data_IF_315384803774
#
_entry.id   IF_315384803774
#
_cell.length_a   1.000
_cell.length_b   1.000
_cell.length_c   1.000
_cell.angle_alpha   90.00
_cell.angle_beta   90.00
_cell.angle_gamma   90.00
#
_symmetry.space_group_name_H-M   'P 1'
#
loop_
_entity.id
_entity.type
_entity.pdbx_description
1 polymer ?
#
# COMPACT_ATOMS: atom_id res chain seq x y z
N UNK A 1 -7.72 -44.16 1.54
CA UNK A 1 -7.30 -43.89 2.96
C UNK A 1 -5.55 -42.71 2.92
N UNK A 2 -5.85 -41.41 2.99
CA UNK A 2 -4.61 -40.23 2.84
C UNK A 2 -3.85 -40.75 4.37
N UNK A 3 -2.75 -41.18 4.50
CA UNK A 3 -1.29 -41.22 5.75
C UNK A 3 -1.66 -39.89 5.83
N UNK A 4 -2.13 -39.15 6.55
CA UNK A 4 -1.14 -38.23 7.32
C UNK A 4 -0.05 -38.08 7.76
N UNK A 5 1.01 -37.27 7.14
CA UNK A 5 2.29 -37.76 7.50
C UNK A 5 2.48 -37.65 9.02
N UNK A 6 2.90 -38.55 9.92
CA UNK A 6 2.90 -37.94 11.48
C UNK A 6 3.92 -37.51 11.87
N UNK A 7 4.50 -36.30 11.35
CA UNK A 7 5.61 -35.63 12.14
C UNK A 7 5.05 -34.23 12.68
N UNK A 8 5.99 -34.09 13.50
CA UNK A 8 5.92 -32.55 14.46
C UNK A 8 6.98 -31.65 13.76
N UNK A 9 6.16 -30.54 12.95
CA UNK A 9 6.97 -29.10 12.51
C UNK A 9 7.47 -28.70 13.64
N UNK A 10 8.65 -28.51 14.12
CA UNK A 10 9.13 -27.81 14.82
C UNK A 10 10.95 -27.04 14.32
N UNK A 11 10.81 -25.77 14.32
CA UNK A 11 11.69 -24.52 14.32
C UNK A 11 12.06 -24.15 15.55
N UNK A 12 13.70 -24.33 15.63
CA UNK A 12 13.95 -23.66 16.96
C UNK A 12 14.03 -22.24 16.87
N UNK A 13 14.52 -21.15 17.76
CA UNK A 13 14.69 -19.98 17.74
C UNK A 13 16.11 -19.97 17.27
N UNK A 14 16.95 -20.62 17.14
CA UNK A 14 18.18 -20.65 17.37
C UNK A 14 18.98 -20.52 15.71
N UNK A 15 18.56 -21.49 15.47
CA UNK A 15 18.65 -21.82 13.80
C UNK A 15 17.44 -21.96 12.94
N UNK A 16 16.55 -21.23 12.78
CA UNK A 16 15.03 -21.00 12.49
C UNK A 16 15.29 -21.66 10.89
N UNK A 17 16.14 -21.47 10.06
CA UNK A 17 16.12 -21.16 8.72
C UNK A 17 16.93 -22.45 8.40
N UNK A 18 17.40 -23.33 9.02
CA UNK A 18 18.30 -24.90 8.88
C UNK A 18 17.31 -25.26 9.18
N UNK A 19 16.85 -25.41 10.14
CA UNK A 19 15.31 -26.36 10.91
C UNK A 19 14.39 -26.29 9.67
N UNK A 20 13.82 -25.12 9.37
CA UNK A 20 12.83 -24.99 7.85
C UNK A 20 13.34 -25.68 6.83
N UNK A 21 14.46 -25.28 6.39
CA UNK A 21 14.82 -25.77 5.32
C UNK A 21 15.06 -27.44 5.04
N UNK A 22 15.45 -28.26 6.12
CA UNK A 22 15.22 -29.55 6.32
C UNK A 22 13.96 -30.10 6.54
N UNK A 23 13.41 -29.77 7.06
CA UNK A 23 11.59 -29.77 7.24
C UNK A 23 10.83 -29.89 5.81
N UNK A 24 11.43 -28.92 4.36
CA UNK A 24 10.95 -29.13 3.03
C UNK A 24 11.47 -30.00 2.69
N UNK A 25 12.93 -30.09 2.67
CA UNK A 25 13.38 -31.04 1.91
C UNK A 25 12.98 -32.46 2.50
N UNK A 26 12.50 -32.46 3.86
CA UNK A 26 12.33 -34.02 4.35
C UNK A 26 10.97 -34.56 3.96
N UNK A 27 10.02 -33.71 4.00
CA UNK A 27 8.33 -33.99 4.11
C UNK A 27 7.42 -33.26 3.29
N UNK A 28 8.78 -31.90 2.08
CA UNK A 28 7.49 -31.38 1.17
C UNK A 28 8.22 -32.11 -0.62
N UNK A 29 9.80 -32.04 -0.41
CA UNK A 29 10.34 -32.17 -1.91
C UNK A 29 10.55 -33.15 -1.55
N UNK A 30 10.51 -34.41 -0.93
CA UNK A 30 11.27 -35.78 -0.69
C UNK A 30 9.91 -36.44 -1.52
N UNK A 31 11.04 -37.23 -2.16
CA UNK A 31 10.58 -38.49 -3.29
C UNK A 31 9.40 -39.17 -2.96
N UNK A 32 9.24 -39.57 -1.77
CA UNK A 32 8.33 -40.30 -1.14
C UNK A 32 6.84 -39.61 -0.82
N UNK A 33 7.06 -38.29 -0.78
CA UNK A 33 5.40 -37.71 -1.32
C UNK A 33 4.90 -37.82 -2.55
N UNK A 34 3.84 -38.33 -2.71
CA UNK A 34 3.50 -39.12 -4.14
C UNK A 34 2.18 -38.46 -4.32
N UNK A 35 1.34 -37.49 -3.30
CA UNK A 35 0.39 -37.28 -3.74
C UNK A 35 0.07 -35.75 -3.20
N UNK A 36 -0.94 -34.81 -3.73
CA UNK A 36 -1.02 -33.16 -3.67
C UNK A 36 -1.34 -32.66 -2.12
N UNK A 37 -2.35 -33.79 -1.86
CA UNK A 37 -2.94 -33.54 -0.84
C UNK A 37 -2.43 -33.60 0.46
N UNK A 38 -0.81 -34.72 0.41
CA UNK A 38 -0.72 -35.08 1.82
C UNK A 38 0.58 -33.47 1.14
N UNK A 39 1.62 -33.59 0.46
CA UNK A 39 2.37 -32.44 0.46
C UNK A 39 1.94 -31.18 0.67
N UNK A 40 0.64 -30.46 0.46
CA UNK A 40 -0.25 -29.34 0.60
C UNK A 40 -0.29 -29.77 2.09
N UNK A 41 -0.80 -30.76 2.67
CA UNK A 41 -0.48 -30.68 4.35
C UNK A 41 0.17 -30.60 4.71
N UNK A 42 1.65 -31.49 4.09
CA UNK A 42 3.16 -31.11 5.02
C UNK A 42 3.27 -29.78 5.23
N UNK A 43 3.61 -29.10 3.81
CA UNK A 43 3.72 -27.58 3.75
C UNK A 43 2.79 -26.89 4.71
N UNK A 44 1.73 -27.23 4.68
CA UNK A 44 0.66 -25.79 5.77
C UNK A 44 1.20 -26.06 7.59
N UNK A 45 1.28 -27.63 7.42
CA UNK A 45 2.12 -27.39 9.03
C UNK A 45 3.74 -26.77 9.36
N UNK A 46 4.39 -26.88 8.09
CA UNK A 46 5.62 -26.11 8.31
C UNK A 46 6.05 -25.01 8.12
N UNK A 47 4.43 -24.39 6.61
CA UNK A 47 4.16 -22.96 7.11
C UNK A 47 3.75 -22.27 8.65
N UNK A 48 3.16 -23.04 9.21
CA UNK A 48 2.29 -22.61 10.65
C UNK A 48 3.47 -22.19 11.61
N UNK A 49 4.12 -23.76 11.61
CA UNK A 49 5.26 -23.77 12.53
C UNK A 49 6.11 -22.18 12.21
N UNK A 50 6.52 -22.55 10.78
CA UNK A 50 7.53 -21.13 10.79
C UNK A 50 6.88 -19.86 10.82
N UNK A 51 5.70 -19.42 10.72
CA UNK A 51 4.95 -18.15 10.92
C UNK A 51 5.27 -17.56 12.65
N UNK A 52 5.07 -18.74 13.62
CA UNK A 52 5.30 -18.85 14.59
C UNK A 52 6.58 -18.44 14.88
N UNK A 53 6.95 -19.01 14.18
CA UNK A 53 8.72 -18.99 14.79
C UNK A 53 8.94 -17.32 14.65
N UNK A 54 8.36 -16.88 13.44
CA UNK A 54 8.59 -15.27 12.88
C UNK A 54 7.90 -14.30 13.78
N UNK A 55 7.12 -15.09 14.39
CA UNK A 55 6.28 -14.24 15.43
C UNK A 55 7.07 -13.90 16.30
N UNK A 56 7.46 -14.92 17.52
CA UNK A 56 8.42 -15.49 18.45
C UNK A 56 9.63 -14.56 18.07
N UNK A 57 10.27 -14.48 17.05
CA UNK A 57 11.22 -14.13 16.91
C UNK A 57 11.23 -12.37 17.07
N UNK A 58 10.43 -11.86 16.69
CA UNK A 58 10.19 -10.26 16.01
C UNK A 58 9.54 -9.79 17.07
N UNK A 59 8.68 -10.59 17.96
CA UNK A 59 7.77 -9.69 18.85
C UNK A 59 7.91 -10.76 20.36
N UNK A 60 8.78 -11.53 20.88
CA UNK A 60 8.39 -12.15 22.22
C UNK A 60 10.13 -12.83 22.64
N UNK A 61 11.36 -12.66 21.64
CA UNK A 61 12.54 -13.17 22.14
C UNK A 61 13.50 -11.61 22.03
N UNK A 62 13.14 -11.19 23.68
CA UNK A 62 13.49 -9.95 23.64
C UNK A 62 14.13 -8.84 22.97
N UNK A 63 15.07 -7.75 23.30
CA UNK A 63 15.26 -6.77 22.49
C UNK A 63 16.12 -7.15 21.03
N UNK A 64 15.40 -6.93 19.67
CA UNK A 64 15.76 -7.19 18.27
C UNK A 64 16.56 -6.58 18.21
N UNK A 65 18.09 -7.35 17.76
CA UNK A 65 18.90 -6.51 17.85
C UNK A 65 19.42 -6.36 16.16
N UNK A 66 20.24 -5.54 15.16
CA UNK A 66 20.80 -6.07 14.06
C UNK A 66 21.07 -6.80 13.40
N UNK A 67 22.13 -7.45 14.24
CA UNK A 67 22.15 -8.65 13.54
C UNK A 67 21.42 -10.02 13.78
N UNK A 68 20.09 -9.61 14.81
CA UNK A 68 18.92 -10.59 14.89
C UNK A 68 18.02 -10.65 13.77
N UNK A 69 17.64 -9.27 13.35
CA UNK A 69 17.28 -8.46 11.94
C UNK A 69 17.40 -9.09 10.90
N UNK A 70 18.54 -9.59 10.64
CA UNK A 70 19.06 -10.15 9.15
C UNK A 70 18.71 -11.19 9.22
N UNK A 71 19.16 -12.23 10.27
CA UNK A 71 18.75 -13.49 10.01
C UNK A 71 17.19 -13.67 10.25
N UNK A 72 16.33 -12.81 11.14
CA UNK A 72 15.05 -12.78 10.87
C UNK A 72 14.42 -12.65 9.25
N UNK A 73 15.08 -11.70 8.97
CA UNK A 73 14.89 -11.15 7.48
C UNK A 73 15.10 -12.76 6.53
N UNK A 74 16.48 -13.18 6.90
CA UNK A 74 16.71 -14.43 5.52
C UNK A 74 15.49 -15.59 5.86
N UNK A 75 15.53 -15.62 7.26
CA UNK A 75 14.88 -16.87 7.48
C UNK A 75 13.22 -16.63 6.84
N UNK A 76 12.75 -15.55 6.95
CA UNK A 76 11.03 -15.18 6.71
C UNK A 76 11.33 -14.71 4.76
N UNK A 77 12.60 -14.62 4.11
CA UNK A 77 12.68 -14.77 2.85
C UNK A 77 12.74 -15.89 1.87
N UNK A 78 12.72 -16.85 2.95
CA UNK A 78 12.88 -18.46 2.51
C UNK A 78 11.47 -18.94 3.04
N UNK A 79 11.10 -18.40 3.64
CA UNK A 79 9.61 -18.87 4.01
C UNK A 79 8.55 -18.14 2.78
N UNK A 80 9.04 -16.88 2.32
CA UNK A 80 8.24 -16.28 1.72
C UNK A 80 8.29 -17.06 -0.16
N UNK A 81 9.49 -17.23 -0.27
CA UNK A 81 9.58 -18.10 -1.39
C UNK A 81 9.10 -19.38 -1.75
N UNK A 82 8.96 -20.33 -0.87
CA UNK A 82 8.19 -21.37 -1.14
C UNK A 82 7.24 -20.78 -0.78
N UNK A 83 6.45 -19.75 -0.13
CA UNK A 83 4.87 -19.72 0.35
C UNK A 83 4.20 -19.52 -1.52
N UNK A 84 5.09 -18.60 -2.21
CA UNK A 84 4.95 -17.91 -3.88
C UNK A 84 4.58 -19.31 -4.24
N UNK A 85 5.42 -20.60 -3.88
CA UNK A 85 5.26 -21.41 -4.93
C UNK A 85 3.98 -22.48 -4.26
N UNK A 86 3.76 -22.73 -2.89
CA UNK A 86 3.26 -24.01 -2.39
C UNK A 86 1.79 -23.35 -1.55
N UNK A 87 1.24 -21.84 -1.61
CA UNK A 87 0.03 -21.67 -0.92
C UNK A 87 0.38 -20.08 -0.34
N UNK A 88 0.20 -19.34 -1.67
CA UNK A 88 0.51 -17.75 -1.56
C UNK A 88 -0.17 -17.27 -0.35
N UNK A 89 -1.70 -17.53 -0.96
CA UNK A 89 -3.21 -16.88 0.08
C UNK A 89 -2.69 -16.84 1.50
N UNK A 90 -2.10 -17.61 1.96
CA UNK A 90 -1.81 -18.13 3.39
C UNK A 90 -1.05 -17.31 4.09
N UNK A 91 0.04 -17.29 2.78
CA UNK A 91 1.07 -16.13 3.29
C UNK A 91 0.44 -14.72 2.94
N UNK A 92 0.11 -14.42 2.67
CA UNK A 92 -0.25 -13.06 1.54
C UNK A 92 -1.39 -12.63 3.14
N UNK A 93 -2.36 -13.24 3.36
CA UNK A 93 -2.86 -12.92 4.83
C UNK A 93 -2.55 -12.52 5.73
N UNK A 94 -1.17 -13.74 6.21
CA UNK A 94 -0.60 -13.59 7.68
C UNK A 94 1.02 -12.72 7.80
N UNK A 95 1.38 -11.95 6.21
CA UNK A 95 2.24 -10.77 6.23
C UNK A 95 1.56 -9.69 6.80
N UNK A 96 0.57 -9.50 6.37
CA UNK A 96 -0.12 -7.71 6.85
C UNK A 96 -0.51 -7.83 8.31
N UNK A 97 -0.23 -8.60 9.00
CA UNK A 97 -0.86 -8.96 10.50
C UNK A 97 0.69 -8.68 11.11
N UNK A 98 1.76 -9.26 10.27
CA UNK A 98 3.25 -8.85 11.06
C UNK A 98 3.31 -7.44 10.38
N UNK A 99 3.40 -6.96 8.99
CA UNK A 99 3.17 -5.46 9.08
C UNK A 99 2.68 -4.50 10.10
N UNK A 100 1.64 -4.75 10.41
CA UNK A 100 1.07 -3.92 11.42
C UNK A 100 1.46 -4.20 12.94
N UNK A 101 1.95 -5.34 13.07
CA UNK A 101 2.84 -5.55 14.44
C UNK A 101 4.07 -4.59 14.21
N UNK A 102 4.54 -4.77 13.14
CA UNK A 102 6.07 -4.03 12.74
C UNK A 102 6.23 -2.50 13.23
N UNK A 103 4.96 -1.97 12.74
CA UNK A 103 4.93 -0.55 12.38
C UNK A 103 4.16 0.03 13.82
N UNK A 104 3.56 -0.96 14.66
CA UNK A 104 3.02 -0.62 16.18
C UNK A 104 3.73 -0.46 16.21
N UNK A 105 4.82 -1.49 16.83
CA UNK A 105 5.88 -1.59 17.89
C UNK A 105 7.37 -0.51 17.04
N UNK A 106 6.61 0.29 16.56
CA UNK A 106 7.80 1.01 15.76
C UNK A 106 9.31 1.14 15.15
N UNK A 107 9.39 -0.86 14.77
CA UNK A 107 9.97 -1.58 14.21
C UNK A 107 10.77 -0.78 13.05
N UNK A 108 10.75 0.57 12.87
CA UNK A 108 10.45 0.56 11.20
C UNK A 108 12.39 0.79 10.63
N UNK A 109 13.33 0.57 11.15
CA UNK A 109 14.78 0.11 11.07
C UNK A 109 14.38 -1.30 10.06
N UNK A 110 13.63 -2.52 10.95
CA UNK A 110 13.16 -4.06 10.22
C UNK A 110 12.45 -3.99 9.01
N UNK A 111 11.06 -2.22 9.39
CA UNK A 111 10.13 -2.47 8.34
C UNK A 111 10.89 -2.03 6.57
N UNK A 112 11.75 -1.14 6.90
CA UNK A 112 12.34 -0.22 5.87
C UNK A 112 13.94 -1.08 4.95
N UNK A 113 14.45 -1.66 5.93
CA UNK A 113 15.95 -2.30 5.52
C UNK A 113 15.85 -3.84 4.92
N UNK A 114 14.51 -4.44 5.80
CA UNK A 114 14.17 -5.71 5.74
C UNK A 114 12.77 -5.91 4.86
N UNK A 115 11.80 -5.58 5.36
CA UNK A 115 10.49 -6.15 4.87
C UNK A 115 10.46 -5.60 3.54
N UNK A 116 10.27 -4.09 3.46
CA UNK A 116 10.76 -3.16 2.34
C UNK A 116 11.76 -3.60 1.48
N UNK A 117 12.37 -2.78 1.29
CA UNK A 117 13.93 -3.09 0.44
C UNK A 117 14.10 -4.66 0.29
N UNK A 118 14.10 -5.46 1.08
CA UNK A 118 14.07 -6.74 0.41
C UNK A 118 12.88 -7.37 0.14
N UNK A 119 11.86 -6.42 -0.21
CA UNK A 119 10.40 -7.50 -0.90
C UNK A 119 9.86 -8.37 0.08
N UNK A 120 9.58 -8.61 1.48
CA UNK A 120 9.40 -9.55 2.03
C UNK A 120 7.81 -9.65 2.16
N UNK A 121 7.13 -8.82 1.83
CA UNK A 121 5.52 -8.27 0.98
C UNK A 121 4.62 -9.66 0.47
N UNK A 122 3.59 -9.06 0.13
CA UNK A 122 2.73 -10.13 -0.25
C UNK A 122 3.10 -11.01 -1.36
N UNK A 123 2.98 -11.71 -2.11
CA UNK A 123 2.91 -12.54 -3.14
C UNK A 123 2.49 -12.04 -4.25
N UNK A 124 2.83 -12.02 -5.32
CA UNK A 124 2.31 -11.34 -6.35
C UNK A 124 2.89 -12.01 -7.42
N UNK A 125 2.72 -11.25 -8.97
CA UNK A 125 3.08 -12.23 -10.24
C UNK A 125 4.40 -12.08 -10.48
N UNK A 126 5.19 -11.37 -9.63
CA UNK A 126 6.75 -10.85 -10.04
C UNK A 126 7.54 -11.91 -9.49
N UNK A 127 7.08 -12.56 -8.43
CA UNK A 127 7.64 -14.04 -7.24
C UNK A 127 6.92 -14.86 -7.45
N UNK A 128 5.17 -15.19 -7.71
CA UNK A 128 4.53 -16.11 -7.78
C UNK A 128 3.81 -16.55 -9.40
N UNK A 129 3.78 -17.61 -9.55
CA UNK A 129 3.16 -18.41 -10.81
C UNK A 129 1.50 -18.33 -10.78
N UNK A 130 1.32 -18.50 -9.35
CA UNK A 130 -0.68 -17.77 -8.81
C UNK A 130 -1.02 -16.56 -9.74
N UNK A 131 0.14 -15.68 -10.02
CA UNK A 131 -0.36 -14.61 -10.11
C UNK A 131 -0.18 -14.19 -11.68
N UNK A 132 -1.06 -13.67 -12.35
CA UNK A 132 -0.46 -12.79 -13.32
C UNK A 132 -0.72 -11.13 -13.85
N UNK A 133 0.70 -11.19 -14.03
CA UNK A 133 0.71 -9.47 -14.21
C UNK A 133 -0.25 -8.52 -14.82
N UNK A 134 -0.75 -9.26 -15.85
CA UNK A 134 -1.88 -8.36 -16.67
C UNK A 134 -3.35 -7.68 -15.92
N UNK A 135 -3.64 -9.62 -14.90
CA UNK A 135 -4.76 -10.06 -14.25
C UNK A 135 -5.27 -9.04 -12.96
N UNK A 136 -3.56 -9.36 -11.99
CA UNK A 136 -3.48 -9.59 -10.57
C UNK A 136 -2.71 -7.89 -9.95
N UNK A 137 -3.49 -7.27 -9.41
CA UNK A 137 -2.96 -6.14 -8.95
C UNK A 137 -1.64 -6.22 -8.13
N UNK A 138 -0.55 -5.30 -8.11
CA UNK A 138 0.51 -5.29 -7.82
C UNK A 138 0.34 -4.89 -6.36
N UNK A 139 1.05 -5.53 -5.19
CA UNK A 139 0.64 -5.18 -3.84
C UNK A 139 1.44 -3.76 -3.05
N UNK A 140 1.37 -2.84 -4.08
CA UNK A 140 1.78 -1.69 -3.74
C UNK A 140 1.32 -0.98 -2.13
N UNK A 141 -0.16 -1.27 -1.89
CA UNK A 141 -0.85 -0.64 -0.54
C UNK A 141 0.04 -1.67 0.71
N UNK A 142 0.54 -2.51 0.12
CA UNK A 142 1.31 -3.36 1.34
C UNK A 142 2.49 -2.24 2.37
N UNK A 143 3.54 -2.14 1.05
CA UNK A 143 4.52 -1.31 1.16
C UNK A 143 4.47 0.11 1.82
N UNK A 144 3.25 0.74 1.30
CA UNK A 144 3.27 2.14 1.38
C UNK A 144 2.96 2.73 2.59
N UNK A 145 4.02 2.50 3.65
CA UNK A 145 3.73 2.98 4.78
C UNK A 145 5.11 3.73 5.41
N UNK A 146 4.86 4.31 6.29
CA UNK A 146 6.14 4.92 6.84
C UNK A 146 7.02 5.20 6.14
N UNK A 147 6.15 6.15 5.35
CA UNK A 147 7.28 7.19 4.43
C UNK A 147 8.46 6.24 3.11
N UNK A 148 8.17 4.93 3.27
CA UNK A 148 8.82 3.65 2.66
C UNK A 148 7.62 3.38 1.51
N UNK A 149 8.13 2.86 0.24
CA UNK A 149 7.28 2.49 -1.17
C UNK A 149 7.99 1.43 -1.56
N UNK A 150 7.23 0.82 -2.27
CA UNK A 150 7.68 -0.89 -2.83
C UNK A 150 9.02 -0.27 -3.76
N UNK A 151 9.91 -1.05 -3.47
CA UNK A 151 10.81 -0.93 -4.34
C UNK A 151 10.58 -1.21 -6.04
N UNK A 152 9.63 -2.67 -6.04
CA UNK A 152 9.29 -2.41 -8.07
C UNK A 152 9.06 -0.84 -8.39
N UNK A 153 8.47 0.10 -7.55
CA UNK A 153 8.02 1.01 -7.83
C UNK A 153 9.60 2.04 -8.40
N UNK A 154 10.85 1.85 -7.31
CA UNK A 154 11.78 2.21 -7.83
C UNK A 154 12.40 2.11 -9.11
N UNK A 155 12.27 2.67 -10.53
CA UNK A 155 12.73 1.94 -11.51
C UNK A 155 14.69 2.67 -11.10
N UNK A 156 15.00 1.51 -11.04
CA UNK A 156 16.71 1.39 -10.87
C UNK A 156 17.58 2.06 -11.47
N UNK A 157 18.00 2.96 -11.74
CA UNK A 157 18.71 3.31 -12.62
C UNK A 157 20.27 2.97 -12.79
N UNK A 158 20.24 2.01 -11.44
CA UNK A 158 21.37 1.46 -11.50
C UNK A 158 22.13 0.45 -12.89
N UNK A 159 20.70 -0.14 -13.69
CA UNK A 159 20.81 -1.06 -14.70
C UNK A 159 21.38 -0.46 -16.19
N UNK A 160 21.57 1.27 -16.03
CA UNK A 160 21.84 1.72 -17.31
C UNK A 160 23.63 2.05 -17.20
N UNK A 161 24.05 1.85 -16.31
CA UNK A 161 25.84 2.00 -15.64
C UNK A 161 26.73 0.73 -16.51
N UNK A 162 25.60 -0.34 -17.06
CA UNK A 162 26.49 -1.38 -17.38
C UNK A 162 26.28 -1.68 -18.88
N UNK A 163 25.25 -0.77 -19.87
CA UNK A 163 25.17 -1.04 -21.19
C UNK A 163 25.73 0.06 -22.09
N UNK A 164 26.73 1.14 -20.93
CA UNK A 164 27.25 2.06 -22.07
C UNK A 164 28.52 1.34 -22.80
N UNK A 165 29.13 0.16 -23.13
CA UNK A 165 29.16 -0.94 -23.97
C UNK A 165 29.20 -1.57 -25.11
N UNK A 166 28.32 -0.91 -25.84
CA UNK A 166 28.54 -1.67 -27.37
C UNK A 166 27.54 -0.44 -28.40
N UNK A 167 28.77 -0.63 -29.37
CA UNK A 167 28.23 0.48 -30.48
C UNK A 167 26.98 0.34 -31.20
N UNK A 168 25.94 1.51 -31.68
CA UNK A 168 25.38 1.02 -32.76
C UNK A 168 25.48 0.70 -34.07
N UNK A 169 24.53 0.64 -35.30
CA UNK A 169 23.06 0.99 -34.79
C UNK A 169 21.97 0.04 -35.20
N UNK A 170 20.72 0.54 -35.58
CA UNK A 170 20.18 0.33 -36.79
C UNK A 170 17.83 1.03 -35.75
N UNK A 171 17.74 1.98 -37.23
CA UNK A 171 16.53 2.99 -37.01
C UNK A 171 15.32 2.18 -37.19
N UNK A 172 14.44 2.24 -36.13
CA UNK A 172 13.15 2.21 -36.37
C UNK A 172 12.41 3.04 -35.52
N UNK A 173 11.65 4.51 -36.09
CA UNK A 173 10.70 5.35 -35.62
C UNK A 173 9.35 4.44 -35.56
N UNK A 174 8.33 4.30 -34.18
CA UNK A 174 7.45 4.76 -33.67
C UNK A 174 7.05 5.10 -32.83
N UNK A 175 5.83 5.13 -32.12
CA UNK A 175 5.37 7.08 -31.97
C UNK A 175 5.88 7.34 -30.77
N UNK A 176 6.38 8.56 -30.44
CA UNK A 176 6.31 9.51 -29.18
C UNK A 176 5.48 10.11 -28.21
N UNK A 177 4.01 9.61 -28.39
CA UNK A 177 3.21 9.75 -27.59
C UNK A 177 3.16 9.07 -26.04
N UNK A 178 3.56 7.60 -26.23
CA UNK A 178 3.50 6.94 -25.15
C UNK A 178 3.96 7.39 -23.75
N UNK A 179 5.51 7.84 -24.29
CA UNK A 179 6.81 7.47 -23.40
C UNK A 179 6.76 9.42 -22.17
N UNK A 180 5.82 9.37 -22.70
CA UNK A 180 5.48 11.08 -22.16
C UNK A 180 4.72 11.16 -20.69
N UNK A 181 4.03 10.28 -21.05
CA UNK A 181 2.76 10.36 -19.87
C UNK A 181 3.14 9.64 -18.41
N UNK A 182 3.85 8.78 -18.54
CA UNK A 182 3.90 7.73 -17.38
C UNK A 182 5.17 8.51 -16.54
N UNK A 183 6.19 9.11 -17.18
CA UNK A 183 7.28 9.61 -16.51
C UNK A 183 8.10 11.34 -17.05
N UNK A 184 6.69 11.93 -16.06
CA UNK A 184 6.66 12.63 -15.54
C UNK A 184 6.54 13.21 -14.06
N UNK A 185 7.27 13.57 -13.09
CA UNK A 185 7.40 13.85 -11.71
C UNK A 185 6.35 14.88 -10.81
N UNK A 186 5.32 14.28 -10.89
CA UNK A 186 4.16 14.83 -9.90
C UNK A 186 4.78 15.53 -9.02
N UNK A 187 4.57 16.73 -8.95
CA UNK A 187 5.24 18.17 -8.56
C UNK A 187 4.23 19.05 -7.91
N UNK A 188 3.88 19.07 -6.79
CA UNK A 188 2.78 19.93 -6.00
C UNK A 188 3.78 20.89 -5.02
N UNK A 189 3.59 22.59 -5.24
CA UNK A 189 4.26 23.30 -4.63
C UNK A 189 3.33 23.53 -3.34
N UNK A 190 4.35 24.01 -2.07
CA UNK A 190 3.33 24.82 -1.36
C UNK A 190 2.71 25.73 -1.30
N UNK A 191 3.41 26.87 -2.00
CA UNK A 191 2.73 27.88 -2.74
C UNK A 191 1.45 27.89 -3.04
N UNK A 192 1.60 26.96 -4.42
CA UNK A 192 0.45 27.19 -4.90
C UNK A 192 -0.21 25.59 -5.16
N UNK A 193 -0.28 25.08 -4.60
CA UNK A 193 -0.67 23.44 -4.71
C UNK A 193 -2.22 23.48 -5.59
N UNK A 194 -3.07 24.55 -5.35
CA UNK A 194 -4.15 23.75 -6.48
C UNK A 194 -4.02 23.95 -7.35
N UNK A 195 -3.07 25.34 -8.13
CA UNK A 195 -3.19 25.31 -9.18
C UNK A 195 -2.16 24.55 -9.97
N UNK A 196 -1.15 23.74 -8.80
CA UNK A 196 -0.06 22.81 -9.62
C UNK A 196 -1.03 21.21 -10.12
N UNK A 197 -1.76 20.96 -8.82
CA UNK A 197 -2.64 20.61 -9.17
C UNK A 197 -3.22 20.21 -10.30
N UNK A 198 -4.03 21.12 -10.71
CA UNK A 198 -5.02 21.50 -11.96
C UNK A 198 -4.45 21.45 -13.11
N UNK A 199 -3.03 22.26 -12.97
CA UNK A 199 -2.32 21.82 -14.47
C UNK A 199 -2.22 20.40 -14.61
N UNK A 200 -1.67 19.20 -13.35
CA UNK A 200 -1.23 17.59 -13.56
C UNK A 200 -2.03 17.40 -13.91
N UNK A 201 -3.41 17.73 -13.43
CA UNK A 201 -4.40 16.60 -14.11
C UNK A 201 -4.93 16.72 -15.46
N UNK A 202 -5.04 17.88 -15.63
CA UNK A 202 -4.98 18.44 -17.01
C UNK A 202 -4.17 17.96 -18.31
N UNK A 203 -2.79 18.01 -17.74
CA UNK A 203 -1.95 17.59 -18.45
C UNK A 203 -1.80 16.16 -18.63
N UNK A 204 -2.04 15.22 -17.83
CA UNK A 204 -1.74 13.97 -17.64
C UNK A 204 -2.85 12.75 -17.35
N UNK A 205 -4.19 13.59 -17.04
CA UNK A 205 -5.07 12.55 -16.56
C UNK A 205 -6.14 12.68 -17.57
N UNK A 206 -6.73 13.92 -17.83
CA UNK A 206 -7.89 14.75 -18.80
C UNK A 206 -7.77 15.04 -20.31
N UNK A 207 -5.77 14.72 -20.68
CA UNK A 207 -5.41 14.98 -21.47
C UNK A 207 -6.26 14.22 -23.16
N UNK A 208 -6.84 14.75 -23.96
CA UNK A 208 -7.69 14.21 -24.93
C UNK A 208 -6.46 12.88 -25.95
N UNK A 209 -5.29 13.19 -26.06
CA UNK A 209 -4.48 12.33 -26.05
C UNK A 209 -4.50 10.96 -25.72
N UNK A 210 -4.76 10.76 -24.18
CA UNK A 210 -4.69 9.93 -23.21
C UNK A 210 -6.26 9.27 -22.95
N UNK A 211 -5.84 7.80 -23.96
CA UNK A 211 -6.99 6.52 -23.84
C UNK A 211 -6.73 5.83 -23.37
N UNK A 212 -5.75 5.46 -22.63
CA UNK A 212 -5.26 4.19 -21.90
C UNK A 212 -5.49 4.09 -21.04
N UNK A 213 -6.77 3.47 -20.20
CA UNK A 213 -7.03 3.87 -18.69
C UNK A 213 -6.35 3.46 -17.58
N UNK A 214 -5.32 2.74 -17.83
CA UNK A 214 -4.23 1.91 -16.67
C UNK A 214 -3.68 3.18 -16.65
N UNK A 215 -2.93 3.76 -17.96
CA UNK A 215 -2.16 5.42 -17.97
C UNK A 215 -2.88 6.60 -17.07
N UNK A 216 -3.95 6.42 -17.54
CA UNK A 216 -4.95 7.66 -16.93
C UNK A 216 -5.03 7.16 -15.50
N UNK A 217 -5.21 6.18 -14.78
CA UNK A 217 -5.23 5.50 -13.52
C UNK A 217 -4.21 6.19 -12.64
N UNK A 218 -2.74 5.26 -13.13
CA UNK A 218 -1.63 5.24 -12.85
C UNK A 218 -0.79 6.84 -12.74
N UNK A 219 -1.47 7.86 -13.48
CA UNK A 219 -1.25 8.85 -13.33
C UNK A 219 -1.46 9.90 -12.47
N UNK A 220 -3.34 9.29 -12.11
CA UNK A 220 -4.04 10.36 -11.56
C UNK A 220 -3.49 9.56 -10.26
N UNK A 221 -2.92 8.39 -9.92
CA UNK A 221 -2.90 8.11 -8.34
C UNK A 221 -2.04 8.72 -8.35
N UNK A 222 -0.54 8.62 -8.90
CA UNK A 222 0.78 9.54 -8.50
C UNK A 222 0.20 10.97 -7.84
N UNK A 223 -0.58 11.76 -8.74
CA UNK A 223 -0.84 13.08 -9.02
C UNK A 223 -1.59 12.87 -7.23
N UNK A 224 -2.23 12.46 -7.07
CA UNK A 224 -3.15 12.38 -6.31
C UNK A 224 -2.58 11.52 -4.64
N UNK A 225 -1.64 10.77 -4.75
CA UNK A 225 -0.42 10.36 -3.65
C UNK A 225 -0.13 11.66 -3.28
N UNK A 226 1.23 12.41 -4.15
CA UNK A 226 1.68 13.82 -3.95
C UNK A 226 0.49 14.77 -3.68
N UNK A 227 -0.32 15.14 -3.94
CA UNK A 227 -1.45 16.10 -3.60
C UNK A 227 -2.31 15.92 -2.32
N UNK A 228 -2.56 14.82 -1.53
CA UNK A 228 -2.89 14.19 -0.21
C UNK A 228 -1.43 14.39 0.50
N UNK A 229 -0.25 13.99 0.78
CA UNK A 229 0.80 14.42 0.95
C UNK A 229 1.29 16.18 1.54
N UNK A 230 0.67 16.89 0.06
CA UNK A 230 0.85 18.25 0.03
C UNK A 230 -0.16 18.71 0.81
N UNK A 231 -1.20 18.27 1.30
CA UNK A 231 -2.13 18.57 2.21
C UNK A 231 -1.79 18.24 3.85
N UNK A 232 -1.36 17.20 4.06
CA UNK A 232 -0.68 17.01 5.47
C UNK A 232 0.16 17.57 5.66
N UNK A 233 1.54 18.34 4.68
CA UNK A 233 2.41 19.08 4.70
C UNK A 233 1.94 20.49 5.14
N UNK A 234 0.45 20.80 4.54
CA UNK A 234 0.02 21.94 4.66
C UNK A 234 -1.08 22.62 6.61
N UNK A 235 -1.35 21.21 6.50
CA UNK A 235 -2.03 21.06 7.81
C UNK A 235 -1.21 21.12 8.81
N UNK A 236 -0.16 20.01 8.49
CA UNK A 236 0.67 19.53 9.97
C UNK A 236 1.70 19.48 10.20
N UNK A 237 2.56 19.88 9.33
CA UNK A 237 3.93 20.58 9.46
C UNK A 237 4.04 22.18 9.21
N UNK A 238 3.18 22.92 8.45
CA UNK A 238 3.58 24.38 9.24
C UNK A 238 3.57 24.70 9.93
N UNK A 239 4.31 25.82 10.70
CA UNK A 239 4.37 26.45 12.31
C UNK A 239 3.48 26.81 12.19
N UNK A 240 2.62 27.94 11.62
CA UNK A 240 1.43 28.47 11.84
C UNK A 240 0.62 28.64 10.23
N UNK A 241 -0.69 28.07 10.51
CA UNK A 241 -1.35 27.93 9.50
C UNK A 241 -2.64 29.49 9.70
N UNK A 242 -2.82 30.37 8.84
CA UNK A 242 -3.82 31.36 8.57
C UNK A 242 -5.05 31.09 8.51
N UNK A 243 -6.54 31.78 8.39
CA UNK A 243 -7.72 31.67 8.30
C UNK A 243 -7.91 31.52 6.51
N UNK A 244 -6.89 32.04 5.74
CA UNK A 244 -6.56 32.63 4.73
C UNK A 244 -6.53 31.04 4.11
N UNK A 245 -5.02 30.79 4.94
CA UNK A 245 -4.26 29.28 4.61
C UNK A 245 -5.52 27.99 4.37
N UNK A 246 -6.04 28.35 5.88
CA UNK A 246 -7.25 26.87 6.09
C UNK A 246 -8.13 27.29 4.51
N UNK A 247 -8.27 28.56 3.91
CA UNK A 247 -9.43 28.35 2.83
C UNK A 247 -9.21 28.08 1.35
N UNK A 248 -7.88 28.17 1.52
CA UNK A 248 -6.79 28.11 0.53
C UNK A 248 -7.01 26.23 0.20
N UNK A 249 -6.56 25.66 1.38
CA UNK A 249 -6.09 24.34 2.06
C UNK A 249 -7.32 23.48 1.18
N UNK A 250 -8.64 24.08 2.10
CA UNK A 250 -9.88 23.23 2.23
C UNK A 250 -10.36 23.55 0.56
N UNK A 251 -10.36 24.66 -0.11
CA UNK A 251 -10.44 24.82 -1.79
C UNK A 251 -9.55 23.58 -2.83
N UNK A 252 -8.81 23.62 -2.18
CA UNK A 252 -7.26 22.44 -2.77
C UNK A 252 -7.59 20.86 -2.06
N UNK A 253 -8.39 20.83 -0.87
CA UNK A 253 -8.49 19.17 -0.66
C UNK A 253 -9.89 18.86 -1.64
N UNK A 254 -11.40 20.06 -1.10
CA UNK A 254 -12.46 20.01 -2.08
C UNK A 254 -12.07 19.78 -3.64
N UNK A 255 -11.13 19.91 -4.61
CA UNK A 255 -10.66 19.55 -5.93
C UNK A 255 -10.05 18.00 -5.87
N UNK A 256 -9.47 18.03 -4.89
CA UNK A 256 -8.63 16.36 -4.58
C UNK A 256 -10.02 15.59 -4.54
N UNK A 257 -10.91 15.57 -3.72
CA UNK A 257 -12.11 15.22 -3.70
C UNK A 257 -12.72 14.62 -4.47
N UNK A 258 -13.06 16.15 -5.56
CA UNK A 258 -14.26 16.03 -6.36
C UNK A 258 -13.82 14.65 -7.63
N UNK A 259 -11.88 15.09 -7.49
CA UNK A 259 -11.77 14.16 -8.77
C UNK A 259 -11.64 12.50 -8.12
N UNK A 260 -11.09 12.97 -6.72
CA UNK A 260 -10.88 11.15 -6.40
C UNK A 260 -12.84 10.79 -6.37
N UNK A 261 -14.09 10.92 -6.52
CA UNK A 261 -15.35 10.78 -6.06
C UNK A 261 -15.71 10.33 -7.65
N UNK A 262 -14.45 10.44 -8.94
CA UNK A 262 -14.67 9.91 -9.99
C UNK A 262 -13.59 8.95 -10.39
N UNK A 263 -11.95 8.82 -9.90
CA UNK A 263 -10.98 8.22 -10.25
C UNK A 263 -10.56 6.92 -8.98
N UNK A 264 -11.05 7.42 -7.84
CA UNK A 264 -10.48 6.73 -6.55
C UNK A 264 -11.14 7.03 -5.74
N UNK A 265 -12.31 6.53 -5.24
CA UNK A 265 -13.06 7.23 -4.25
C UNK A 265 -12.46 6.37 -2.72
N UNK A 266 -11.99 5.07 -3.06
CA UNK A 266 -11.75 3.80 -1.82
C UNK A 266 -10.00 4.73 -1.19
N UNK A 267 -8.97 5.08 -1.96
CA UNK A 267 -7.67 5.79 -1.24
C UNK A 267 -8.17 7.09 -0.65
N UNK A 268 -9.09 7.56 -0.79
CA UNK A 268 -9.86 8.84 -0.45
C UNK A 268 -10.41 8.77 0.55
N UNK A 269 -11.42 7.80 0.71
CA UNK A 269 -12.45 7.33 2.42
C UNK A 269 -11.28 7.24 2.89
N UNK A 270 -10.22 6.14 2.83
CA UNK A 270 -9.23 6.09 4.04
C UNK A 270 -8.72 6.83 4.55
N UNK A 271 -8.25 7.73 3.45
CA UNK A 271 -6.33 8.78 3.79
C UNK A 271 -7.58 9.91 4.90
N UNK A 272 -8.68 10.26 3.92
CA UNK A 272 -9.69 11.58 4.97
C UNK A 272 -9.91 11.21 6.12
N UNK A 273 -10.38 9.81 6.95
CA UNK A 273 -9.85 9.24 7.79
C UNK A 273 -8.49 10.00 9.32
N UNK A 274 -7.76 9.70 8.83
CA UNK A 274 -6.24 10.34 9.21
C UNK A 274 -6.40 11.58 8.81
N UNK A 275 -7.26 12.33 8.20
CA UNK A 275 -6.96 13.77 8.18
C UNK A 275 -7.77 13.84 9.10
N UNK A 276 -8.96 13.79 9.38
CA UNK A 276 -9.85 13.93 10.38
C UNK A 276 -9.67 13.68 12.01
N UNK A 277 -8.59 12.40 11.94
CA UNK A 277 -7.99 12.33 13.50
C UNK A 277 -6.78 13.30 13.34
N UNK A 278 -6.22 13.36 13.16
CA UNK A 278 -5.12 14.18 13.40
C UNK A 278 -5.66 15.56 13.74
N UNK A 279 -6.38 16.44 13.00
CA UNK A 279 -7.09 17.30 12.89
C UNK A 279 -7.78 17.59 14.45
N UNK A 280 -8.46 16.55 14.46
CA UNK A 280 -9.04 16.54 16.06
C UNK A 280 -7.98 16.17 17.44
N UNK A 281 -6.97 15.85 16.70
CA UNK A 281 -6.01 15.13 18.14
C UNK A 281 -4.80 16.72 17.90
N UNK A 282 -5.05 17.41 17.56
CA UNK A 282 -4.05 18.63 17.30
C UNK A 282 -5.37 19.74 18.01
N UNK A 283 -6.58 19.95 18.09
CA UNK A 283 -7.73 20.79 18.10
C UNK A 283 -7.61 21.65 17.22
N UNK A 284 -7.69 21.18 15.98
CA UNK A 284 -7.93 21.76 15.06
C UNK A 284 -9.33 21.91 14.57
N UNK A 285 -10.44 22.47 15.55
CA UNK A 285 -11.82 22.69 15.74
C UNK A 285 -12.32 23.22 14.75
N UNK A 286 -11.77 24.70 14.14
CA UNK A 286 -11.71 25.45 13.29
C UNK A 286 -12.07 24.95 12.01
N UNK A 287 -10.97 24.21 11.46
CA UNK A 287 -10.70 23.54 10.36
C UNK A 287 -11.96 22.66 9.82
N UNK A 288 -11.70 21.81 11.04
CA UNK A 288 -12.72 20.97 11.42
C UNK A 288 -14.38 21.08 10.93
N UNK A 289 -14.62 22.09 11.61
CA UNK A 289 -16.05 22.97 12.00
C UNK A 289 -16.22 23.53 10.43
N UNK A 290 -15.19 24.30 9.77
CA UNK A 290 -15.80 25.70 8.92
C UNK A 290 -15.42 25.27 7.08
N UNK A 291 -14.71 23.32 7.54
CA UNK A 291 -13.95 23.15 6.31
C UNK A 291 -14.63 21.84 6.04
N UNK A 292 -14.09 21.09 7.11
CA UNK A 292 -14.45 19.40 6.82
C UNK A 292 -15.68 19.28 7.32
N UNK A 293 -16.61 19.89 7.87
CA UNK A 293 -17.95 19.32 8.09
C UNK A 293 -18.86 19.88 7.17
N UNK A 294 -18.55 21.75 7.14
CA UNK A 294 -19.90 22.61 6.37
C UNK A 294 -19.38 22.30 4.66
N UNK A 295 -18.16 22.00 4.15
CA UNK A 295 -18.13 21.92 2.85
C UNK A 295 -18.17 20.15 2.55
N UNK A 296 -18.17 19.57 3.50
CA UNK A 296 -18.30 17.87 3.25
C UNK A 296 -17.35 16.91 2.48
N UNK A 297 -16.72 17.52 3.02
CA UNK A 297 -14.90 17.04 2.87
C UNK A 297 -14.37 15.59 2.99
N UNK A 298 -15.55 15.08 3.91
CA UNK A 298 -15.17 13.85 4.03
C UNK A 298 -15.59 12.82 2.88
N UNK A 299 -16.26 11.34 3.93
CA UNK A 299 -15.98 10.14 2.49
C UNK A 299 -16.39 11.10 0.90
N UNK A 300 -16.25 10.34 -0.12
CA UNK A 300 -17.06 10.25 -1.45
C UNK A 300 -18.18 9.15 -1.21
N UNK A 301 -19.48 9.06 -1.33
CA UNK A 301 -20.99 8.09 -1.42
C UNK A 301 -21.68 8.57 -1.99
N UNK A 302 -22.87 8.12 -2.47
CA UNK A 302 -23.76 8.07 -3.35
C UNK A 302 -24.32 9.44 -3.97
N UNK A 303 -24.01 10.94 -3.04
CA UNK A 303 -24.27 11.80 -3.27
C UNK A 303 -23.15 12.50 -3.88
N UNK A 304 -22.34 12.12 -4.01
CA UNK A 304 -20.80 12.82 -4.91
C UNK A 304 -20.04 12.09 -5.84
N UNK A 305 -20.36 10.57 -5.87
CA UNK A 305 -19.90 9.97 -6.74
C UNK A 305 -20.67 8.64 -7.21
N UNK A 306 -20.26 8.12 -8.49
CA UNK A 306 -21.31 7.41 -9.06
C UNK A 306 -20.94 5.82 -8.93
N UNK A 307 -19.73 5.93 -7.89
CA UNK A 307 -19.62 4.46 -7.87
C UNK A 307 -20.55 3.52 -6.54
N UNK A 308 -21.04 4.22 -5.71
CA UNK A 308 -22.24 4.30 -4.59
C UNK A 308 -23.93 4.78 -5.20
N UNK A 309 -24.55 3.71 -4.55
CA UNK A 309 -26.01 3.87 -4.73
C UNK A 309 -26.24 4.11 -2.96
N UNK A 310 -27.18 5.25 -3.27
CA UNK A 310 -27.87 5.57 -2.24
C UNK A 310 -28.98 4.92 -1.37
N UNK A 311 -29.34 3.80 -1.99
CA UNK A 311 -30.23 2.39 -1.52
C UNK A 311 -29.36 1.94 -0.80
N UNK A 312 -28.59 1.16 -1.10
CA UNK A 312 -27.39 -0.04 -0.86
C UNK A 312 -26.53 0.45 0.04
N UNK A 313 -25.80 1.92 -0.07
CA UNK A 313 -24.81 1.93 0.57
C UNK A 313 -24.94 2.65 1.59
N UNK A 314 -24.00 2.26 2.62
CA UNK A 314 -24.44 3.61 4.67
C UNK A 314 -23.82 4.96 3.97
N UNK A 315 -24.51 5.75 4.28
CA UNK A 315 -24.08 6.92 4.22
C UNK A 315 -22.89 7.37 5.17
N UNK A 316 -21.64 8.02 5.39
CA UNK A 316 -20.55 8.27 6.49
C UNK A 316 -21.41 9.00 7.39
N UNK A 317 -22.27 9.12 8.09
CA UNK A 317 -22.71 9.74 9.16
C UNK A 317 -21.41 10.30 10.23
N UNK A 318 -21.31 8.84 10.48
CA UNK A 318 -20.65 8.45 11.48
C UNK A 318 -18.64 9.12 11.21
N UNK A 319 -18.63 9.40 9.99
CA UNK A 319 -17.30 10.09 9.93
C UNK A 319 -17.48 11.95 10.81
N UNK A 320 -18.26 12.43 10.24
CA UNK A 320 -19.18 13.78 10.63
C UNK A 320 -19.39 13.68 12.15
N UNK A 321 -19.37 12.70 12.78
CA UNK A 321 -20.33 13.10 14.43
C UNK A 321 -19.01 13.20 15.29
N UNK A 322 -18.11 13.78 15.12
CA UNK A 322 -16.87 14.40 16.62
C UNK A 322 -17.06 15.85 16.73
N UNK A 323 -16.66 16.33 17.70
CA UNK A 323 -16.71 17.78 18.36
C UNK A 323 -17.77 18.75 18.26
N UNK A 324 -18.87 17.80 18.24
CA UNK A 324 -20.23 18.46 19.03
C UNK A 324 -20.62 18.46 16.86
N UNK A 325 -20.16 18.01 16.07
CA UNK A 325 -20.42 18.39 14.72
C UNK A 325 -21.65 17.12 14.52
N UNK A 326 -22.30 17.49 13.26
CA UNK A 326 -23.27 15.79 12.38
C UNK A 326 -23.11 16.14 11.46
N UNK A 327 -23.16 15.20 10.22
CA UNK A 327 -23.23 15.21 8.74
C UNK A 327 -24.18 16.83 8.14
N UNK A 328 -23.59 17.20 7.62
CA UNK A 328 -24.83 18.61 6.80
C UNK A 328 -25.96 17.72 6.57
N UNK A 329 -25.68 16.73 5.45
CA UNK A 329 -26.85 15.92 5.24
C UNK A 329 -27.75 15.39 5.76
N UNK A 330 -26.96 15.24 7.58
CA UNK A 330 -28.34 14.45 8.42
C UNK A 330 -29.36 15.45 8.81
N UNK A 331 -29.44 16.49 8.50
CA UNK A 331 -30.60 17.89 8.63
C UNK A 331 -31.66 17.66 7.87
N UNK A 332 -31.22 16.97 6.57
CA UNK A 332 -32.92 17.25 5.29
C UNK A 332 -33.77 16.24 5.33
N UNK A 333 -33.96 15.35 6.13
CA UNK A 333 -34.64 14.19 7.00
C UNK A 333 -36.00 15.24 7.66
N UNK A 334 -36.29 16.09 7.77
CA UNK A 334 -37.06 16.81 8.26
C UNK A 334 -38.14 17.84 7.78
N UNK A 335 -38.70 17.22 7.03
CA UNK A 335 -40.21 17.60 5.92
C UNK A 335 -41.03 16.41 5.92
#
# INVERSE_FOLDING_TARGET
>A
MTSASNFEAKISLDTPLADYERLIEQHVQSENVEDDATLENNYNKIATAARATVDKLLFESGSVTKENQEKIAEFLSKVKEDACFYNPNSYNEWIVGVRDKVLKNNMLDFWCDHMVKKELGICWARDSDYYDDMEDPEPRAFYNHAGCVAPFDQVDNSSLSNFLNISTPTILQAPIASNKALNFDAVISLETPLADYKRLIAENVESENMTDDDVINNNYQKIASVARNTVWKLLFESDSITKEDQTKIAEFLKKIKDDACFHDASTYNEWIIGVRDELLKRNMIDFWREHMVEKELGPCWARDSDYFDDMEDPTPREFYNYAGCVAPFAKVNGK
#
